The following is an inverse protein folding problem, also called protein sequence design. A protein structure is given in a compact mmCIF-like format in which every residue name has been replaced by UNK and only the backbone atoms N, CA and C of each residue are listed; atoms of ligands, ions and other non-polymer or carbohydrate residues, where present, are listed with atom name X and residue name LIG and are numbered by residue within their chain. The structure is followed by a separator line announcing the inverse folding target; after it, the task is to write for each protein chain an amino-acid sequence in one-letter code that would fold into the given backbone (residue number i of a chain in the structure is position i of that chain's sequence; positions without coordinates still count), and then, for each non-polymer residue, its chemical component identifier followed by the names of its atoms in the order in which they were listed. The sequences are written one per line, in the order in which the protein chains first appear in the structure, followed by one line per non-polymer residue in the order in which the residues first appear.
data_IF_522289863292
#
_entry.id   IF_522289863292
#
_cell.length_a   1.000
_cell.length_b   1.000
_cell.length_c   1.000
_cell.angle_alpha   90.00
_cell.angle_beta   90.00
_cell.angle_gamma   90.00
#
_symmetry.space_group_name_H-M   'P 1'
#
loop_
_entity.id
_entity.type
_entity.pdbx_description
1 polymer ?
#
# COMPACT_ATOMS: atom_id res chain seq x y z
N UNK A 1 -1.64 -3.18 -7.73
CA UNK A 1 -2.35 -3.02 -6.56
C UNK A 1 -3.96 -3.04 -8.14
N UNK A 2 -4.84 -2.95 -7.12
CA UNK A 2 -6.81 -2.93 -8.03
C UNK A 2 -7.18 -1.79 -7.52
N UNK A 3 -7.88 -1.05 -8.47
CA UNK A 3 -8.95 -0.28 -8.22
C UNK A 3 -10.41 -0.58 -8.53
N UNK A 4 -11.46 -1.12 -8.16
CA UNK A 4 -12.49 -1.67 -7.87
C UNK A 4 -13.39 -0.41 -7.53
N UNK A 5 -14.76 -0.37 -8.56
CA UNK A 5 -15.52 0.30 -9.05
C UNK A 5 -16.87 -0.61 -8.93
N UNK A 6 -17.64 -0.12 -7.71
CA UNK A 6 -19.01 -0.33 -7.27
C UNK A 6 -19.91 0.66 -7.05
N UNK A 7 -20.95 0.58 -7.85
CA UNK A 7 -22.11 1.38 -8.42
C UNK A 7 -20.71 2.77 -8.50
N UNK A 8 -21.29 3.78 -7.08
CA UNK A 8 -20.44 5.24 -7.31
C UNK A 8 -19.09 5.31 -6.82
N UNK A 9 -19.58 4.17 -6.03
CA UNK A 9 -17.87 4.24 -5.21
C UNK A 9 -16.75 3.25 -5.82
N UNK A 10 -15.58 3.84 -5.27
CA UNK A 10 -14.16 3.24 -6.11
C UNK A 10 -13.18 3.08 -4.86
N UNK A 11 -13.04 1.44 -4.83
CA UNK A 11 -11.88 1.32 -3.71
C UNK A 11 -10.40 0.88 -4.07
N UNK A 12 -9.57 1.01 -3.51
CA UNK A 12 -8.43 0.38 -3.71
C UNK A 12 -8.31 -1.06 -3.16
N UNK A 13 -7.62 -1.85 -3.49
CA UNK A 13 -7.31 -3.22 -3.15
C UNK A 13 -6.17 -3.56 -3.30
N UNK A 14 -5.20 -4.73 -3.03
CA UNK A 14 -4.69 -5.62 -3.50
C UNK A 14 -4.92 -6.63 -4.18
N UNK A 15 -4.10 -7.32 -5.13
CA UNK A 15 -4.76 -7.74 -6.35
C UNK A 15 -4.70 -8.98 -6.47
N UNK A 16 -4.57 -9.50 -5.37
CA UNK A 16 -4.91 -10.90 -4.47
C UNK A 16 -6.45 -11.11 -4.07
N UNK A 17 -7.05 -9.89 -3.20
CA UNK A 17 -8.21 -9.70 -3.09
C UNK A 17 -8.84 -8.89 -4.49
N UNK A 18 -8.61 -8.09 -5.06
CA UNK A 18 -9.56 -7.83 -6.70
C UNK A 18 -9.49 -8.90 -7.73
N UNK A 19 -8.52 -9.81 -7.53
CA UNK A 19 -8.91 -11.09 -8.17
C UNK A 19 -9.88 -12.05 -7.85
N UNK A 20 -9.70 -12.38 -6.80
CA UNK A 20 -11.05 -13.07 -5.44
C UNK A 20 -12.05 -12.74 -5.91
N UNK A 21 -12.18 -10.95 -5.06
CA UNK A 21 -13.36 -10.79 -5.64
C UNK A 21 -14.35 -10.59 -6.95
N UNK A 22 -13.36 -11.03 -8.05
CA UNK A 22 -13.65 -10.86 -9.51
C UNK A 22 -14.52 -11.92 -9.74
N UNK A 23 -13.54 -13.51 -8.61
CA UNK A 23 -13.91 -14.91 -8.97
C UNK A 23 -15.28 -14.96 -8.64
N UNK A 24 -15.05 -14.07 -7.27
CA UNK A 24 -16.75 -14.27 -6.67
C UNK A 24 -17.95 -13.81 -7.33
N UNK A 25 -18.01 -12.81 -8.00
CA UNK A 25 -18.84 -11.90 -8.71
C UNK A 25 -19.05 -12.43 -9.96
N UNK A 26 -17.90 -13.56 -10.03
CA UNK A 26 -19.18 -14.64 -11.34
C UNK A 26 -19.79 -16.27 -10.89
N UNK A 27 -19.00 -15.64 -9.98
CA UNK A 27 -20.20 -17.30 -9.23
C UNK A 27 -21.14 -16.95 -8.58
N UNK A 28 -21.03 -15.86 -8.17
CA UNK A 28 -22.80 -15.07 -8.09
C UNK A 28 -23.26 -15.15 -9.65
N UNK A 29 -22.95 -14.06 -10.10
CA UNK A 29 -23.70 -14.34 -11.76
C UNK A 29 -24.31 -15.69 -12.08
N UNK A 30 -23.12 -16.54 -11.90
CA UNK A 30 -23.67 -17.77 -12.67
C UNK A 30 -24.65 -18.67 -11.78
N UNK A 31 -24.80 -19.20 -10.13
CA UNK A 31 -25.49 -19.03 -9.66
C UNK A 31 -26.87 -18.64 -9.10
N UNK A 32 -26.86 -17.23 -9.55
CA UNK A 32 -28.01 -16.15 -9.56
C UNK A 32 -28.60 -15.95 -8.14
N UNK A 33 -27.70 -16.33 -6.97
CA UNK A 33 -27.81 -15.80 -5.49
C UNK A 33 -26.88 -14.30 -5.13
N UNK A 34 -27.68 -13.26 -4.79
CA UNK A 34 -27.12 -12.42 -4.20
C UNK A 34 -26.64 -12.59 -2.70
N UNK A 35 -25.20 -12.12 -2.60
CA UNK A 35 -24.33 -12.10 -1.72
C UNK A 35 -23.78 -10.74 -0.92
N UNK A 36 -23.73 -10.61 0.22
CA UNK A 36 -22.77 -9.70 1.08
C UNK A 36 -21.22 -9.77 0.81
N UNK A 37 -20.41 -9.48 0.04
CA UNK A 37 -18.83 -9.78 0.00
C UNK A 37 -18.50 -8.51 0.89
N UNK A 38 -17.21 -9.39 1.57
CA UNK A 38 -16.40 -8.66 2.59
C UNK A 38 -14.75 -8.41 2.12
N UNK A 39 -14.47 -7.35 1.68
CA UNK A 39 -13.23 -7.11 0.95
C UNK A 39 -12.33 -6.06 1.91
N UNK A 40 -10.91 -6.05 2.16
CA UNK A 40 -9.94 -5.41 2.62
C UNK A 40 -9.46 -4.45 1.53
N UNK A 41 -10.11 -3.06 1.85
CA UNK A 41 -9.61 -2.12 1.12
C UNK A 41 -8.10 -1.17 1.59
N UNK A 42 -7.33 -0.47 1.21
CA UNK A 42 -6.57 0.10 1.26
C UNK A 42 -7.07 1.76 1.17
N UNK A 43 -6.55 2.33 2.10
CA UNK A 43 -7.02 3.88 2.87
C UNK A 43 -5.55 4.96 2.41
N UNK A 44 -5.97 5.87 1.77
CA UNK A 44 -4.92 6.99 1.49
C UNK A 44 -3.75 6.96 2.98
N UNK A 45 -3.95 6.60 4.00
CA UNK A 45 -2.96 6.50 4.71
C UNK A 45 -2.22 5.35 4.78
N UNK A 46 -2.64 3.79 3.89
CA UNK A 46 -2.11 3.09 3.72
C UNK A 46 -2.60 1.51 4.56
N UNK A 47 -3.99 1.96 5.54
CA UNK A 47 -3.98 1.33 6.53
C UNK A 47 -5.33 0.31 5.64
N UNK A 48 -5.52 -0.72 6.57
CA UNK A 48 -6.44 -1.75 5.71
C UNK A 48 -8.04 -1.73 6.37
N UNK A 49 -8.94 -1.36 5.68
CA UNK A 49 -10.05 -1.77 6.40
C UNK A 49 -11.45 -2.73 5.47
N UNK A 50 -12.11 -3.07 6.36
CA UNK A 50 -13.30 -3.90 5.67
C UNK A 50 -14.63 -2.98 4.97
N UNK A 51 -14.58 -3.31 3.70
CA UNK A 51 -15.73 -2.60 2.91
C UNK A 51 -16.75 -4.03 2.31
N UNK A 52 -18.07 -3.81 2.67
CA UNK A 52 -19.18 -4.77 2.51
C UNK A 52 -19.98 -4.42 1.26
N UNK A 53 -20.03 -5.08 0.43
CA UNK A 53 -20.87 -5.15 -0.87
C UNK A 53 -21.94 -5.83 -0.61
N UNK A 54 -23.08 -5.45 -1.38
CA UNK A 54 -23.96 -6.28 -1.87
C UNK A 54 -23.79 -6.72 -3.64
N UNK A 55 -23.45 -7.65 -3.82
CA UNK A 55 -23.41 -8.24 -5.42
C UNK A 55 -24.91 -9.12 -5.54
N UNK A 56 -25.17 -8.53 -6.68
CA UNK A 56 -26.34 -9.05 -6.98
C UNK A 56 -25.88 -9.84 -8.50
N UNK A 57 -26.57 -10.56 -8.97
CA UNK A 57 -26.24 -11.58 -10.23
C UNK A 57 -25.96 -10.37 -11.66
N UNK A 58 -26.78 -9.29 -11.70
CA UNK A 58 -26.42 -8.29 -12.38
C UNK A 58 -25.84 -7.49 -12.14
N UNK A 59 -24.73 -6.97 -10.95
CA UNK A 59 -24.63 -6.19 -10.62
C UNK A 59 -22.90 -6.17 -11.07
N UNK A 60 -22.89 -4.69 -11.79
CA UNK A 60 -21.26 -4.56 -12.46
C UNK A 60 -20.33 -4.10 -11.13
N UNK A 61 -19.17 -4.94 -11.71
CA UNK A 61 -18.37 -4.81 -10.63
C UNK A 61 -16.91 -4.52 -11.55
N UNK A 62 -16.42 -3.40 -12.12
CA UNK A 62 -15.14 -2.47 -12.16
C UNK A 62 -14.14 -3.37 -11.81
N UNK A 63 -12.74 -3.64 -12.50
CA UNK A 63 -11.72 -3.77 -11.95
C UNK A 63 -10.64 -3.33 -12.99
N UNK A 64 -9.84 -2.35 -12.27
CA UNK A 64 -9.00 -2.43 -13.25
C UNK A 64 -7.15 -2.24 -12.73
N UNK A 65 -6.31 -2.18 -13.35
CA UNK A 65 -4.78 -2.01 -12.87
C UNK A 65 -5.04 -0.82 -12.26
N UNK A 66 -3.90 -0.49 -11.16
CA UNK A 66 -3.30 0.74 -10.41
C UNK A 66 -1.83 0.76 -10.23
N UNK A 67 -1.68 0.51 -10.76
CA UNK A 67 -0.08 0.38 -10.87
C UNK A 67 0.41 1.86 -10.41
N UNK A 68 0.01 2.99 -10.24
CA UNK A 68 0.33 3.87 -9.50
C UNK A 68 0.51 4.28 -8.31
N UNK A 69 -1.05 3.32 -7.52
CA UNK A 69 -1.03 3.22 -6.05
C UNK A 69 -0.19 2.25 -5.59
N UNK A 70 0.84 1.41 -6.34
CA UNK A 70 1.59 0.57 -5.59
C UNK A 70 2.28 1.27 -4.48
N UNK A 71 2.68 0.76 -3.11
CA UNK A 71 3.38 1.46 -2.02
C UNK A 71 5.17 1.71 -2.56
N UNK A 72 5.60 3.12 -3.42
CA UNK A 72 7.08 2.64 -3.20
C UNK A 72 7.47 1.83 -2.44
N UNK A 73 8.45 0.56 -3.07
CA UNK A 73 8.69 -0.37 -2.55
C UNK A 73 9.70 0.50 -2.10
N UNK A 74 9.71 1.22 -0.54
CA UNK A 74 11.11 1.14 -0.09
C UNK A 74 11.85 0.03 -0.26
N UNK A 75 13.20 0.70 -1.07
CA UNK A 75 14.34 -0.41 -1.42
C UNK A 75 15.18 -0.37 0.31
N UNK A 76 14.69 -1.26 0.90
CA UNK A 76 15.49 -1.79 1.92
C UNK A 76 16.83 -1.58 1.71
N UNK A 77 17.34 -0.63 1.30
CA UNK A 77 18.67 -0.55 1.14
C UNK A 77 19.35 -1.28 2.07
N UNK A 78 20.09 -2.39 1.35
CA UNK A 78 20.59 -3.49 2.20
C UNK A 78 21.43 -2.63 3.33
N UNK A 79 21.16 -3.06 4.85
CA UNK A 79 22.32 -2.17 5.40
C UNK A 79 23.47 -2.99 4.95
N UNK A 80 24.30 -2.00 4.40
CA UNK A 80 25.66 -2.09 4.01
C UNK A 80 26.46 -2.98 5.54
N UNK A 81 26.99 -4.29 5.19
CA UNK A 81 26.99 -4.96 6.35
C UNK A 81 28.81 -4.27 6.59
N UNK A 82 28.94 -2.94 7.14
CA UNK A 82 29.93 -2.71 7.57
C UNK A 82 30.75 -3.63 7.81
N UNK A 83 31.90 -4.19 7.34
CA UNK A 83 33.24 -4.61 7.53
C UNK A 83 33.75 -3.73 7.99
N UNK A 84 34.23 -3.95 9.60
CA UNK A 84 35.55 -3.25 10.08
C UNK A 84 35.21 -1.42 10.08
N UNK A 85 35.08 -0.97 11.37
CA UNK A 85 35.67 0.17 11.46
C UNK A 85 37.20 -0.01 11.63
N UNK A 86 38.07 0.63 11.07
CA UNK A 86 39.68 0.74 11.25
C UNK A 86 39.83 1.93 12.04
N UNK A 87 39.77 1.28 13.42
CA UNK A 87 40.23 1.83 14.51
C UNK A 87 41.50 3.02 14.65
N UNK A 88 42.43 3.10 13.50
CA UNK A 88 43.00 4.04 13.14
C UNK A 88 42.31 5.35 12.98
N UNK A 89 41.02 5.26 12.47
CA UNK A 89 41.04 6.77 11.59
C UNK A 89 40.06 7.56 12.82
N UNK A 90 39.87 6.89 14.36
CA UNK A 90 38.60 7.84 15.49
C UNK A 90 39.77 8.56 15.86
N UNK A 91 40.87 9.73 15.53
CA UNK A 91 41.01 10.78 16.40
C UNK A 91 42.07 11.56 15.52
N UNK A 92 41.33 12.60 14.75
CA UNK A 92 41.36 13.98 14.90
C UNK A 92 40.47 14.91 15.34
N UNK A 93 40.61 15.70 16.30
CA UNK A 93 39.77 16.13 17.04
C UNK A 93 40.85 17.84 17.30
N UNK A 94 40.84 18.81 16.04
CA UNK A 94 40.85 20.45 16.26
C UNK A 94 40.24 20.65 15.11
N UNK A 95 38.75 20.73 15.09
CA UNK A 95 37.75 22.08 14.43
C UNK A 95 36.72 22.27 15.69
N UNK A 96 36.66 22.13 16.71
CA UNK A 96 35.70 22.72 17.67
C UNK A 96 35.97 24.07 17.75
N UNK A 97 35.51 24.69 16.80
CA UNK A 97 35.29 26.42 16.71
C UNK A 97 33.64 27.13 16.46
N UNK A 98 32.63 26.57 16.99
CA UNK A 98 31.41 27.33 17.47
C UNK A 98 31.74 28.70 17.62
N UNK A 99 31.68 29.59 16.83
CA UNK A 99 31.40 30.92 16.51
C UNK A 99 29.79 31.22 17.03
N UNK A 100 29.46 31.13 17.86
CA UNK A 100 28.31 31.36 18.97
C UNK A 100 28.36 33.28 18.87
N UNK A 101 27.56 34.10 18.01
CA UNK A 101 27.71 35.52 18.15
C UNK A 101 26.23 35.83 18.53
N UNK A 102 26.29 36.20 19.83
CA UNK A 102 25.26 37.10 20.13
C UNK A 102 25.55 38.66 19.75
N UNK A 103 24.63 38.99 19.16
CA UNK A 103 24.40 40.99 19.02
C UNK A 103 22.99 41.16 19.63
N UNK A 104 23.49 42.10 20.33
CA UNK A 104 22.97 43.00 21.67
C UNK A 104 21.85 43.87 21.10
#
# INVERSE_FOLDING_TARGET
MKRITYGTETFVVDDRAGEDLMKHARDIAASRDPEVVQIPVIQPDGSTRQASMLIGPNTAVLAVDAPDLEPARRRVSTMARVRSIDPALVYDDSSTYFDIGFDT
#
